data_IF_078012160594
#
_entry.id   IF_078012160594
#
_cell.length_a   1.000
_cell.length_b   1.000
_cell.length_c   1.000
_cell.angle_alpha   90.00
_cell.angle_beta   90.00
_cell.angle_gamma   90.00
#
_symmetry.space_group_name_H-M   'P 1'
#
loop_
_entity.id
_entity.type
_entity.pdbx_description
1 polymer ?
#
# COMPACT_ATOMS: atom_id res chain seq x y z
N UNK A 1 8.13 -5.94 7.89
CA UNK A 1 9.57 -5.26 8.46
C UNK A 1 9.43 -4.70 9.89
N UNK A 2 10.87 -4.15 10.69
CA UNK A 2 10.98 -4.02 11.98
C UNK A 2 9.59 -2.99 12.44
N UNK A 3 10.10 -1.70 11.08
CA UNK A 3 9.13 -0.82 11.74
C UNK A 3 7.24 -1.08 12.11
N UNK A 4 6.72 -1.92 11.17
CA UNK A 4 5.93 -2.64 11.08
C UNK A 4 5.58 -3.31 12.51
N UNK A 5 5.80 -3.86 12.82
CA UNK A 5 6.08 -4.91 13.72
C UNK A 5 6.18 -4.21 15.01
N UNK A 6 7.08 -3.06 15.42
CA UNK A 6 7.07 -2.07 16.28
C UNK A 6 5.77 -1.53 16.67
N UNK A 7 5.14 -1.00 15.44
CA UNK A 7 3.89 -0.19 15.40
C UNK A 7 2.96 -1.55 15.84
N UNK A 8 3.13 -2.34 15.12
CA UNK A 8 2.03 -3.24 16.23
C UNK A 8 2.72 -4.21 17.10
N UNK A 9 3.30 -4.14 17.99
CA UNK A 9 3.62 -4.41 19.55
C UNK A 9 3.88 -5.76 19.40
N UNK A 10 4.63 -6.27 17.99
CA UNK A 10 5.02 -7.68 17.76
C UNK A 10 6.42 -7.85 17.55
N UNK A 11 7.00 -6.30 17.59
CA UNK A 11 8.49 -6.06 18.06
C UNK A 11 8.40 -5.07 19.29
N UNK A 12 8.20 -5.54 20.43
CA UNK A 12 8.07 -4.73 21.42
C UNK A 12 8.98 -4.78 22.84
N UNK A 13 8.96 -4.38 24.19
CA UNK A 13 9.88 -4.40 25.03
C UNK A 13 9.57 -6.40 25.80
N UNK A 14 8.32 -6.55 25.77
CA UNK A 14 8.03 -7.62 26.74
C UNK A 14 8.52 -8.88 25.29
N UNK A 15 8.29 -8.95 24.35
CA UNK A 15 8.88 -9.50 23.69
C UNK A 15 10.44 -9.65 23.14
N UNK A 16 11.37 -8.95 23.32
CA UNK A 16 12.52 -8.32 23.59
C UNK A 16 13.33 -8.67 25.43
N UNK A 17 12.27 -8.86 25.87
CA UNK A 17 12.84 -9.35 27.20
C UNK A 17 12.75 -10.82 27.54
N UNK A 18 11.17 -11.27 26.62
CA UNK A 18 11.27 -12.59 27.09
C UNK A 18 12.59 -14.03 26.08
N UNK A 19 12.72 -12.69 24.81
CA UNK A 19 13.79 -13.81 24.21
C UNK A 19 15.20 -13.50 24.61
N UNK A 20 15.55 -12.55 25.45
CA UNK A 20 17.08 -12.25 26.02
C UNK A 20 17.23 -12.91 26.97
N UNK A 21 15.61 -13.21 28.06
CA UNK A 21 15.86 -14.35 29.31
C UNK A 21 15.67 -15.74 28.55
N UNK A 22 14.68 -16.41 28.03
CA UNK A 22 14.79 -17.33 27.17
C UNK A 22 16.23 -18.23 26.70
N UNK A 23 16.93 -17.10 25.62
CA UNK A 23 18.04 -17.26 25.36
C UNK A 23 19.47 -17.33 26.05
N UNK A 24 19.15 -16.86 27.39
CA UNK A 24 20.22 -16.78 28.46
C UNK A 24 21.43 -15.92 28.06
N UNK A 25 20.99 -14.97 27.87
CA UNK A 25 21.94 -14.09 26.78
C UNK A 25 23.13 -13.78 27.70
N UNK A 26 22.54 -13.51 28.88
CA UNK A 26 23.55 -13.27 29.84
C UNK A 26 24.79 -14.14 30.55
N UNK A 27 24.33 -15.44 30.17
CA UNK A 27 25.53 -16.54 30.02
C UNK A 27 26.54 -16.93 29.06
N UNK A 28 26.27 -15.79 27.52
CA UNK A 28 26.71 -16.13 26.13
C UNK A 28 27.51 -15.18 26.71
N UNK A 29 27.46 -13.61 26.31
CA UNK A 29 28.34 -12.66 26.49
C UNK A 29 28.62 -12.01 27.76
N UNK A 30 29.73 -11.51 27.86
CA UNK A 30 30.65 -10.84 29.20
C UNK A 30 30.00 -9.36 29.26
N UNK A 31 29.44 -9.27 28.34
CA UNK A 31 28.84 -7.35 28.26
C UNK A 31 27.40 -7.31 28.50
N UNK A 32 26.71 -6.07 28.74
CA UNK A 32 25.12 -6.09 29.09
C UNK A 32 24.84 -5.01 28.19
N UNK A 33 25.27 -5.32 26.52
CA UNK A 33 24.76 -4.48 25.67
C UNK A 33 23.67 -4.86 24.70
N UNK A 34 22.74 -3.92 24.11
CA UNK A 34 21.73 -5.28 22.73
C UNK A 34 21.31 -3.57 22.15
N UNK A 35 22.37 -3.82 20.76
CA UNK A 35 21.76 -2.83 19.71
C UNK A 35 20.95 -3.33 19.03
N UNK A 36 19.90 -2.64 19.05
CA UNK A 36 18.54 -3.38 17.92
C UNK A 36 18.41 -1.42 16.99
N UNK A 37 17.67 -2.41 16.35
CA UNK A 37 17.09 -1.29 14.42
C UNK A 37 16.73 0.11 15.42
N UNK A 38 17.37 1.12 14.41
CA UNK A 38 16.80 2.19 15.21
C UNK A 38 15.20 2.41 14.66
N UNK A 39 14.61 1.84 13.86
CA UNK A 39 13.11 2.10 13.13
C UNK A 39 12.43 0.88 14.35
N UNK A 40 12.85 0.29 15.04
CA UNK A 40 12.08 -0.19 16.08
C UNK A 40 11.89 0.37 17.51
N UNK A 41 13.02 1.55 17.62
CA UNK A 41 12.62 2.47 18.40
C UNK A 41 10.72 3.05 19.79
N UNK A 42 10.30 3.16 18.03
CA UNK A 42 8.90 3.33 18.87
C UNK A 42 8.27 2.19 19.31
N UNK A 43 8.53 0.83 19.38
CA UNK A 43 7.88 0.05 20.33
C UNK A 43 8.53 -0.88 21.34
N UNK A 44 9.70 -0.23 21.64
CA UNK A 44 10.72 -0.97 22.80
C UNK A 44 10.87 0.36 23.82
N UNK A 45 10.92 0.18 25.17
CA UNK A 45 10.77 1.08 25.76
C UNK A 45 12.65 0.22 26.53
N UNK A 46 13.80 0.91 25.93
CA UNK A 46 15.15 0.77 26.74
C UNK A 46 14.94 0.72 28.61
N UNK A 47 14.39 2.04 28.97
CA UNK A 47 14.61 1.73 30.39
C UNK A 47 13.91 0.71 31.26
N UNK A 48 12.97 0.24 30.65
CA UNK A 48 12.24 -1.34 30.53
C UNK A 48 13.12 -2.45 30.64
N UNK A 49 13.30 -2.40 29.65
CA UNK A 49 14.30 -3.72 28.75
C UNK A 49 15.53 -3.52 30.09
N UNK A 50 16.84 -2.67 29.93
CA UNK A 50 17.35 -2.49 30.92
C UNK A 50 16.90 -2.69 32.70
N UNK A 51 16.02 -2.31 32.94
CA UNK A 51 15.27 -3.05 34.64
C UNK A 51 15.17 -4.15 34.77
N UNK A 52 14.73 -5.01 33.64
CA UNK A 52 13.81 -6.61 33.84
C UNK A 52 15.29 -7.41 33.40
N UNK A 53 16.17 -6.84 32.19
CA UNK A 53 17.17 -7.86 32.02
C UNK A 53 18.62 -7.70 32.33
N UNK A 54 19.02 -6.26 32.94
CA UNK A 54 19.96 -5.64 33.18
C UNK A 54 21.22 -5.41 31.51
N UNK A 55 20.06 -5.39 30.83
CA UNK A 55 20.76 -5.09 29.22
C UNK A 55 20.86 -3.84 28.76
N UNK A 56 21.29 -2.49 28.55
CA UNK A 56 20.93 -1.71 27.90
C UNK A 56 20.99 -1.46 27.11
N UNK A 57 19.96 -1.04 26.48
CA UNK A 57 19.64 -0.91 25.13
C UNK A 57 20.17 0.19 24.37
N UNK A 58 21.16 -0.08 22.91
CA UNK A 58 21.48 1.20 22.12
C UNK A 58 20.64 1.01 20.66
N UNK A 59 19.96 1.86 20.52
CA UNK A 59 19.22 2.29 19.01
C UNK A 59 20.49 2.42 17.97
N UNK A 60 20.73 0.96 17.11
CA UNK A 60 21.75 1.29 16.13
C UNK A 60 21.68 2.02 15.26
N UNK A 61 22.11 2.25 14.22
CA UNK A 61 21.56 2.57 12.33
C UNK A 61 20.65 1.89 11.67
N UNK A 62 20.53 2.82 10.73
CA UNK A 62 19.03 1.99 9.93
C UNK A 62 19.14 0.95 9.31
N UNK A 63 20.74 1.16 8.51
CA UNK A 63 21.11 -0.12 7.46
C UNK A 63 21.85 -0.77 8.85
N UNK A 64 21.79 -2.21 8.91
CA UNK A 64 21.91 -3.15 9.03
C UNK A 64 24.26 -3.19 9.18
N UNK A 65 23.82 -2.96 7.87
CA UNK A 65 25.79 -2.69 7.08
C UNK A 65 26.51 -1.44 7.32
N UNK A 66 25.64 -0.64 8.54
CA UNK A 66 26.54 0.22 9.02
C UNK A 66 27.02 0.16 11.00
N UNK A 67 26.72 -1.39 11.04
CA UNK A 67 26.29 -1.91 12.70
C UNK A 67 28.16 -2.09 12.75
N UNK A 68 28.95 -2.11 12.10
CA UNK A 68 30.47 -2.16 12.28
C UNK A 68 30.80 -1.23 12.31
N UNK A 69 30.84 0.24 11.57
CA UNK A 69 31.49 1.31 11.72
C UNK A 69 30.47 2.28 12.94
N UNK A 70 29.59 2.00 12.98
CA UNK A 70 29.23 2.28 14.69
C UNK A 70 29.69 1.66 15.78
N UNK A 71 29.86 0.47 15.83
CA UNK A 71 30.59 0.50 17.07
C UNK A 71 32.09 0.47 16.81
N UNK A 72 33.09 0.59 15.84
CA UNK A 72 34.08 1.09 15.64
C UNK A 72 33.95 2.86 16.41
N UNK A 73 32.78 3.66 15.75
CA UNK A 73 32.79 4.87 16.46
C UNK A 73 32.25 5.45 18.05
N UNK A 74 32.36 4.36 18.53
CA UNK A 74 32.33 4.31 19.85
C UNK A 74 30.40 4.08 20.40
N UNK A 75 29.52 3.66 19.16
CA UNK A 75 28.32 3.69 19.56
C UNK A 75 27.60 5.25 19.45
N UNK A 76 28.31 5.90 18.60
CA UNK A 76 27.84 7.07 18.02
C UNK A 76 27.34 6.91 16.67
N UNK A 77 26.31 7.06 16.47
CA UNK A 77 25.73 7.51 15.01
C UNK A 77 25.96 8.80 14.69
N UNK A 78 26.27 8.54 13.41
CA UNK A 78 26.34 9.63 12.16
C UNK A 78 25.01 10.05 11.63
N UNK A 79 24.69 11.44 10.77
CA UNK A 79 23.48 11.75 10.24
C UNK A 79 22.70 10.87 9.54
N UNK A 80 24.08 10.35 8.58
CA UNK A 80 23.72 9.01 7.94
C UNK A 80 23.34 7.82 8.14
N UNK A 81 23.98 7.58 8.88
CA UNK A 81 23.30 6.33 9.90
C UNK A 81 22.18 6.55 10.50
N UNK A 82 21.75 7.58 10.53
CA UNK A 82 20.22 8.08 11.25
C UNK A 82 19.33 7.98 10.13
N UNK A 83 19.06 8.19 9.38
CA UNK A 83 18.47 8.63 8.27
C UNK A 83 18.10 7.59 7.08
N UNK A 84 16.91 7.51 6.50
CA UNK A 84 16.29 6.37 6.21
C UNK A 84 16.15 7.03 4.65
N UNK A 85 17.12 6.13 3.57
CA UNK A 85 16.98 7.17 2.36
C UNK A 85 16.14 6.51 1.46
N UNK A 86 14.71 6.75 1.19
CA UNK A 86 13.72 5.98 0.64
C UNK A 86 13.68 6.23 -1.07
N UNK A 87 14.57 5.55 -1.71
CA UNK A 87 15.08 5.37 -2.78
C UNK A 87 14.10 4.56 -3.90
N UNK A 88 14.34 4.86 -5.33
CA UNK A 88 13.63 4.75 -6.15
C UNK A 88 13.44 3.18 -6.11
N UNK A 89 14.72 2.61 -5.67
CA UNK A 89 14.91 1.03 -6.12
C UNK A 89 14.28 0.45 -4.50
N UNK A 90 14.18 1.34 -3.27
CA UNK A 90 13.56 0.79 -1.87
C UNK A 90 11.86 0.47 -2.64
N UNK A 91 11.20 2.09 -2.93
CA UNK A 91 10.31 1.64 -3.57
C UNK A 91 9.94 0.85 -4.36
N UNK A 92 10.61 -0.06 -5.56
CA UNK A 92 10.22 -0.82 -6.56
C UNK A 92 10.20 -2.42 -5.81
N UNK A 93 11.27 -2.62 -4.28
CA UNK A 93 11.27 -3.46 -3.48
C UNK A 93 10.08 -4.16 -2.98
N UNK A 94 9.61 -2.90 -3.06
CA UNK A 94 7.93 -2.72 -1.84
C UNK A 94 6.97 -2.99 -2.80
N UNK A 95 7.20 -2.98 -4.27
CA UNK A 95 5.93 -2.62 -5.21
C UNK A 95 4.95 -4.06 -4.98
N UNK A 96 5.86 -5.49 -4.79
CA UNK A 96 5.45 -6.76 -5.53
C UNK A 96 4.36 -6.68 -3.81
N UNK A 97 4.68 -6.48 -2.94
CA UNK A 97 3.72 -6.35 -1.78
C UNK A 97 2.36 -5.77 -1.75
N UNK A 98 2.47 -5.29 -2.76
CA UNK A 98 1.13 -4.31 -2.82
C UNK A 98 0.59 -4.85 -4.11
N UNK A 99 1.28 -5.55 -5.30
CA UNK A 99 0.39 -5.64 -6.17
C UNK A 99 -0.53 -7.45 -5.98
N UNK A 100 0.32 -8.08 -4.88
CA UNK A 100 0.31 -9.63 -4.77
C UNK A 100 -1.07 -9.64 -4.51
N UNK A 101 -1.43 -9.08 -3.35
CA UNK A 101 -2.42 -8.90 -2.70
C UNK A 101 -3.58 -8.42 -3.90
N UNK A 102 -3.61 -7.47 -4.56
CA UNK A 102 -4.26 -7.20 -4.94
C UNK A 102 -4.96 -7.96 -6.14
N UNK A 103 -3.91 -9.02 -6.98
CA UNK A 103 -3.54 -9.77 -7.76
C UNK A 103 -4.77 -10.84 -7.31
N UNK A 104 -4.58 -11.17 -6.31
CA UNK A 104 -5.26 -11.69 -5.37
C UNK A 104 -6.90 -11.94 -5.56
N UNK A 105 -7.05 -10.85 -5.49
CA UNK A 105 -8.48 -9.92 -5.17
C UNK A 105 -9.33 -10.35 -6.83
N UNK A 106 -8.30 -9.61 -8.11
CA UNK A 106 -8.43 -9.93 -9.49
C UNK A 106 -9.76 -10.25 -9.83
N UNK A 107 -9.21 -12.22 -9.76
CA UNK A 107 -10.41 -12.92 -10.55
C UNK A 107 -12.09 -12.30 -9.62
N UNK A 108 -12.24 -12.30 -8.69
CA UNK A 108 -13.54 -11.31 -7.74
C UNK A 108 -14.07 -10.60 -8.66
N UNK A 109 -12.86 -9.67 -8.89
CA UNK A 109 -13.41 -8.00 -9.74
C UNK A 109 -13.81 -8.79 -10.88
N UNK A 110 -12.72 -9.54 -11.42
CA UNK A 110 -13.29 -10.08 -13.30
C UNK A 110 -14.28 -10.88 -13.28
N UNK A 111 -14.99 -11.66 -11.80
CA UNK A 111 -15.82 -12.12 -12.57
C UNK A 111 -17.47 -11.41 -12.24
N UNK A 112 -16.96 -10.54 -11.63
CA UNK A 112 -18.44 -9.47 -10.99
C UNK A 112 -18.65 -8.83 -12.73
N UNK A 113 -17.57 -8.26 -12.95
CA UNK A 113 -17.57 -7.64 -14.34
C UNK A 113 -18.18 -8.51 -15.21
N UNK A 114 -17.85 -9.36 -15.67
CA UNK A 114 -17.95 -10.42 -16.52
C UNK A 114 -19.60 -11.13 -16.50
N UNK A 115 -19.85 -10.88 -14.87
CA UNK A 115 -21.41 -11.36 -14.78
C UNK A 115 -22.43 -9.84 -14.81
N UNK A 116 -22.16 -8.97 -14.60
CA UNK A 116 -22.41 -7.54 -15.04
C UNK A 116 -22.78 -7.76 -16.84
N UNK A 117 -21.71 -8.04 -17.48
CA UNK A 117 -22.02 -7.73 -18.71
C UNK A 117 -22.58 -9.24 -19.84
N UNK A 118 -22.48 -10.30 -18.81
CA UNK A 118 -23.23 -11.61 -19.62
C UNK A 118 -24.65 -11.59 -18.80
N UNK A 119 -25.04 -10.87 -17.65
CA UNK A 119 -26.17 -11.15 -17.75
C UNK A 119 -27.42 -10.66 -18.50
N UNK A 120 -28.22 -11.18 -19.11
CA UNK A 120 -29.39 -10.91 -19.93
C UNK A 120 -30.35 -11.60 -19.56
N UNK A 121 -31.86 -11.26 -20.08
CA UNK A 121 -33.13 -11.51 -19.58
C UNK A 121 -33.07 -13.26 -20.04
N UNK A 122 -32.13 -13.52 -20.84
CA UNK A 122 -32.10 -14.83 -22.04
C UNK A 122 -31.60 -15.88 -21.11
N UNK A 123 -30.50 -15.49 -19.88
CA UNK A 123 -29.77 -15.83 -19.18
C UNK A 123 -28.25 -15.34 -19.56
N UNK A 124 -27.36 -16.22 -19.08
CA UNK A 124 -25.89 -15.82 -19.19
C UNK A 124 -25.29 -15.98 -21.03
N UNK A 125 -24.71 -14.95 -21.57
CA UNK A 125 -24.33 -14.71 -22.62
C UNK A 125 -22.57 -14.98 -22.46
N UNK A 126 -22.00 -15.93 -22.77
CA UNK A 126 -20.43 -15.77 -22.48
C UNK A 126 -20.10 -14.98 -23.44
N UNK A 127 -20.14 -14.62 -24.86
CA UNK A 127 -19.66 -13.76 -25.77
C UNK A 127 -19.48 -12.17 -25.63
N UNK A 128 -20.73 -12.02 -24.94
CA UNK A 128 -21.65 -10.62 -24.61
C UNK A 128 -20.74 -9.98 -23.42
N UNK A 129 -20.94 -10.91 -21.95
CA UNK A 129 -19.61 -11.04 -21.28
C UNK A 129 -18.65 -10.83 -21.57
N UNK A 130 -17.88 -11.08 -22.13
CA UNK A 130 -16.50 -11.20 -22.86
C UNK A 130 -16.34 -9.83 -23.47
N UNK A 131 -16.96 -9.49 -24.06
CA UNK A 131 -16.98 -8.36 -25.38
C UNK A 131 -17.14 -6.91 -25.07
N UNK A 132 -18.66 -6.82 -23.66
CA UNK A 132 -18.71 -6.13 -22.87
C UNK A 132 -18.07 -5.95 -21.83
N UNK A 133 -17.15 -6.99 -21.39
CA UNK A 133 -16.50 -7.00 -19.76
C UNK A 133 -15.06 -6.82 -19.91
N UNK A 134 -14.48 -7.29 -21.43
CA UNK A 134 -12.63 -6.82 -21.34
C UNK A 134 -12.18 -5.32 -21.27
N UNK A 135 -12.91 -4.42 -21.75
CA UNK A 135 -12.23 -3.25 -21.62
C UNK A 135 -12.29 -2.82 -19.81
N UNK A 136 -13.32 -3.46 -19.10
CA UNK A 136 -12.77 -3.20 -17.67
C UNK A 136 -12.36 -4.14 -16.73
N UNK A 137 -11.97 -5.36 -17.50
CA UNK A 137 -10.44 -6.00 -16.92
C UNK A 137 -9.36 -5.37 -17.15
N UNK A 138 -9.17 -4.62 -18.40
CA UNK A 138 -7.84 -3.86 -18.68
C UNK A 138 -8.26 -2.49 -17.77
N UNK A 139 -9.37 -2.00 -17.33
CA UNK A 139 -9.13 -0.51 -17.26
C UNK A 139 -8.89 -1.44 -15.48
N UNK A 140 -9.29 -2.26 -14.79
CA UNK A 140 -9.22 -2.63 -13.42
C UNK A 140 -7.45 -3.01 -13.29
N UNK A 141 -6.79 -3.73 -14.54
CA UNK A 141 -5.81 -3.94 -14.42
C UNK A 141 -4.66 -2.62 -14.43
N UNK A 142 -5.55 -1.82 -15.36
CA UNK A 142 -4.77 0.06 -14.88
C UNK A 142 -4.87 0.33 -14.01
N UNK A 143 -6.16 0.31 -13.20
CA UNK A 143 -5.95 1.26 -11.87
C UNK A 143 -5.06 0.35 -10.67
N UNK A 144 -4.57 -0.94 -10.99
CA UNK A 144 -3.52 -1.83 -9.99
C UNK A 144 -2.51 -1.16 -10.45
N UNK A 145 -2.07 -0.60 -11.75
CA UNK A 145 -0.67 -0.92 -12.14
C UNK A 145 -0.85 1.15 -11.51
N UNK A 146 -1.31 1.58 -12.16
CA UNK A 146 -1.43 3.25 -11.49
C UNK A 146 -1.17 3.07 -9.86
N UNK A 147 -1.93 2.60 -9.29
CA UNK A 147 -1.80 2.46 -7.74
C UNK A 147 -0.73 2.13 -7.44
N UNK A 148 -0.67 0.46 -7.80
CA UNK A 148 0.37 -0.06 -6.72
C UNK A 148 1.69 0.43 -7.54
N UNK A 149 2.20 0.51 -8.59
CA UNK A 149 3.57 0.63 -9.46
C UNK A 149 3.79 1.81 -9.72
N UNK A 150 2.59 2.84 -10.33
CA UNK A 150 3.39 3.94 -11.05
C UNK A 150 2.74 4.91 -9.89
N UNK A 151 2.34 5.14 -9.02
CA UNK A 151 2.12 6.18 -8.18
C UNK A 151 3.58 5.81 -7.39
N UNK A 152 4.24 4.84 -6.83
CA UNK A 152 5.30 4.63 -5.96
C UNK A 152 6.05 5.09 -6.26
N UNK A 153 6.15 4.84 -8.07
CA UNK A 153 7.52 4.98 -8.85
C UNK A 153 7.68 6.89 -8.74
N UNK A 154 6.39 7.18 -9.10
CA UNK A 154 6.58 8.56 -9.22
C UNK A 154 6.18 9.22 -8.01
N UNK A 155 6.31 8.98 -7.03
CA UNK A 155 5.73 9.27 -5.88
C UNK A 155 6.82 11.17 -5.39
N UNK A 156 8.38 11.04 -5.87
CA UNK A 156 8.62 12.38 -5.61
C UNK A 156 7.90 13.33 -6.15
N UNK A 157 7.28 13.21 -7.46
CA UNK A 157 7.69 13.75 -8.62
C UNK A 157 5.51 14.15 -8.67
N UNK A 158 4.70 13.52 -8.33
CA UNK A 158 3.33 13.78 -8.10
C UNK A 158 3.05 15.27 -6.95
N UNK A 159 2.70 16.23 -7.33
CA UNK A 159 2.85 17.54 -6.59
C UNK A 159 1.35 16.45 -5.57
N UNK A 160 1.07 17.25 -4.12
CA UNK A 160 0.35 16.74 -3.18
C UNK A 160 1.04 16.38 -2.03
N UNK A 161 0.82 16.01 -0.68
CA UNK A 161 1.09 14.97 0.24
C UNK A 161 0.52 14.29 0.51
N UNK A 162 -0.71 13.97 -0.12
CA UNK A 162 -2.05 12.56 0.27
C UNK A 162 -1.56 11.35 -0.83
N UNK A 163 -1.27 10.86 -0.33
CA UNK A 163 -1.12 9.69 -0.95
C UNK A 163 -2.63 9.11 -1.95
N UNK A 164 -4.09 9.48 -0.89
CA UNK A 164 -5.03 9.31 -1.52
C UNK A 164 -4.99 10.25 -3.50
N UNK A 165 -4.64 11.35 -3.20
CA UNK A 165 -4.51 12.13 -3.95
C UNK A 165 -4.02 12.32 -5.00
N UNK A 166 -2.26 11.65 -4.47
CA UNK A 166 -1.80 11.14 -5.57
C UNK A 166 -1.76 9.85 -6.75
N UNK A 167 -2.66 8.88 -6.22
CA UNK A 167 -2.82 7.55 -6.66
C UNK A 167 -3.99 8.28 -7.49
N UNK A 168 -5.25 8.90 -7.19
CA UNK A 168 -6.27 9.46 -8.10
C UNK A 168 -5.79 10.09 -9.11
N UNK A 169 -5.26 10.89 -9.62
CA UNK A 169 -4.26 11.73 -10.13
C UNK A 169 -3.55 10.86 -11.04
N UNK A 170 -2.82 9.61 -10.91
CA UNK A 170 -2.35 8.96 -11.83
C UNK A 170 -3.36 8.01 -12.46
N UNK A 171 -4.20 7.58 -11.54
CA UNK A 171 -5.93 6.51 -11.90
C UNK A 171 -6.23 7.40 -13.15
N UNK A 172 -6.80 8.82 -12.70
CA UNK A 172 -7.21 9.27 -13.61
C UNK A 172 -6.81 9.92 -14.98
N UNK A 173 -5.43 10.13 -14.91
CA UNK A 173 -4.80 10.14 -16.53
C UNK A 173 -4.44 8.60 -17.01
N UNK A 174 -4.32 7.90 -16.30
CA UNK A 174 -4.71 6.51 -17.10
C UNK A 174 -6.00 5.97 -17.52
N UNK A 175 -7.19 6.47 -16.76
CA UNK A 175 -8.42 6.15 -17.55
C UNK A 175 -8.61 7.19 -18.66
N UNK A 176 -8.30 8.77 -18.45
CA UNK A 176 -8.28 9.48 -20.35
C UNK A 176 -7.21 8.81 -20.84
N UNK A 177 -6.60 8.07 -20.62
CA UNK A 177 -5.52 7.77 -22.02
C UNK A 177 -6.74 6.36 -22.34
N UNK A 178 -6.86 5.30 -21.57
CA UNK A 178 -7.35 4.40 -21.95
C UNK A 178 -8.71 4.24 -22.10
N UNK A 179 -10.05 5.09 -21.86
CA UNK A 179 -11.53 5.03 -21.88
C UNK A 179 -11.53 4.85 -23.98
N UNK A 180 -11.27 6.16 -24.63
CA UNK A 180 -10.61 6.41 -25.80
C UNK A 180 -10.27 5.09 -26.76
N UNK A 181 -9.35 4.56 -26.20
CA UNK A 181 -8.70 3.18 -26.54
C UNK A 181 -9.05 1.88 -27.01
N UNK A 182 -9.78 1.68 -25.76
CA UNK A 182 -10.88 0.55 -25.08
C UNK A 182 -11.88 0.69 -25.82
N UNK A 183 -12.67 1.70 -26.64
CA UNK A 183 -13.91 1.71 -27.26
C UNK A 183 -15.03 1.94 -26.25
N UNK A 184 -14.44 2.27 -24.68
CA UNK A 184 -15.99 2.29 -24.08
C UNK A 184 -16.58 3.84 -24.30
N UNK A 185 -15.62 4.54 -24.70
CA UNK A 185 -16.23 6.12 -25.69
C UNK A 185 -17.53 5.69 -26.94
N UNK A 186 -17.16 4.03 -27.56
CA UNK A 186 -18.13 3.72 -28.66
C UNK A 186 -19.40 3.62 -28.75
N UNK A 187 -20.15 4.46 -29.65
CA UNK A 187 -21.78 3.95 -29.50
C UNK A 187 -22.22 5.21 -28.21
N UNK A 188 -22.19 6.38 -27.83
CA UNK A 188 -22.61 7.38 -27.08
C UNK A 188 -22.36 7.29 -26.41
N UNK A 189 -22.17 6.07 -25.28
CA UNK A 189 -22.68 6.03 -24.14
C UNK A 189 -22.04 6.68 -22.71
N UNK A 190 -22.45 7.55 -22.71
CA UNK A 190 -22.06 8.83 -21.77
C UNK A 190 -22.07 8.18 -20.31
N UNK A 191 -22.80 6.90 -19.73
CA UNK A 191 -23.05 6.51 -18.56
C UNK A 191 -22.05 5.55 -18.36
N UNK A 192 -21.86 4.55 -19.01
CA UNK A 192 -20.27 4.03 -18.82
C UNK A 192 -19.16 4.56 -18.93
N UNK A 193 -19.03 5.77 -19.92
CA UNK A 193 -17.57 6.98 -19.28
C UNK A 193 -17.72 7.40 -18.34
N UNK A 194 -19.01 7.96 -17.87
CA UNK A 194 -19.04 8.56 -16.52
C UNK A 194 -18.69 7.44 -15.12
N UNK A 195 -19.01 6.02 -15.09
CA UNK A 195 -18.33 5.05 -14.38
C UNK A 195 -17.51 4.65 -14.51
N UNK A 196 -16.75 4.68 -15.68
CA UNK A 196 -15.18 4.39 -15.77
C UNK A 196 -14.43 5.58 -15.09
N UNK A 197 -14.59 6.75 -15.88
CA UNK A 197 -14.11 8.16 -14.60
C UNK A 197 -13.94 8.29 -13.29
N UNK A 198 -15.56 7.66 -13.07
CA UNK A 198 -15.74 7.77 -11.56
C UNK A 198 -14.43 6.61 -10.51
N UNK A 199 -15.22 5.15 -11.07
CA UNK A 199 -14.43 3.84 -10.60
C UNK A 199 -13.40 3.96 -10.85
N UNK A 200 -12.35 4.14 -11.72
CA UNK A 200 -10.80 3.80 -11.99
C UNK A 200 -10.10 4.67 -11.10
N UNK A 201 -10.36 5.91 -11.16
CA UNK A 201 -9.52 6.74 -10.43
C UNK A 201 -9.43 6.56 -9.42
N UNK A 202 -11.09 6.12 -8.29
CA UNK A 202 -11.24 5.73 -7.43
C UNK A 202 -10.29 4.43 -6.79
N UNK A 203 -10.28 3.28 -7.23
CA UNK A 203 -9.81 2.11 -7.37
C UNK A 203 -8.38 2.62 -7.07
N UNK A 204 -7.48 3.00 -8.12
CA UNK A 204 -6.40 3.32 -8.23
C UNK A 204 -6.00 4.40 -6.84
N UNK A 205 -6.60 5.11 -6.65
CA UNK A 205 -6.43 5.89 -4.99
C UNK A 205 -6.32 5.50 -4.05
N UNK A 206 -7.15 4.63 -3.74
CA UNK A 206 -7.52 3.58 -3.24
C UNK A 206 -6.49 2.39 -2.64
N UNK A 207 -5.48 1.83 -3.83
CA UNK A 207 -4.67 1.04 -3.94
C UNK A 207 -3.39 1.90 -3.39
N UNK A 208 -2.83 2.80 -4.11
CA UNK A 208 -2.27 3.88 -3.46
C UNK A 208 -2.12 4.12 -1.90
N UNK A 209 -2.92 4.71 -1.60
CA UNK A 209 -3.29 4.36 -0.33
C UNK A 209 -2.81 3.22 0.69
N UNK A 210 -2.89 2.30 0.38
CA UNK A 210 -2.07 1.00 0.93
C UNK A 210 -0.89 1.00 1.01
N UNK A 211 0.04 1.72 0.11
CA UNK A 211 1.79 1.98 -0.11
C UNK A 211 1.92 3.05 1.02
N UNK A 212 1.23 3.61 1.62
CA UNK A 212 1.22 4.45 2.95
C UNK A 212 1.95 3.86 4.06
N UNK A 213 1.78 2.23 4.07
CA UNK A 213 2.66 1.47 5.78
C UNK A 213 3.89 1.39 5.30
N UNK A 214 3.88 1.59 3.95
CA UNK A 214 5.60 0.91 3.69
C UNK A 214 6.39 2.05 3.17
N UNK A 215 6.04 3.53 2.89
CA UNK A 215 6.73 4.50 3.29
C UNK A 215 6.88 5.14 4.38
N UNK A 216 7.93 6.15 4.03
CA UNK A 216 8.32 7.45 5.10
C UNK A 216 7.59 8.20 5.08
N UNK A 217 7.23 8.53 4.53
CA UNK A 217 6.23 10.16 3.90
C UNK A 217 4.32 10.53 4.49
N UNK A 218 4.21 10.00 5.35
CA UNK A 218 3.00 9.34 5.73
C UNK A 218 3.60 9.04 7.26
N UNK A 219 2.99 10.06 8.10
CA UNK A 219 2.63 9.33 9.54
C UNK A 219 1.26 8.49 9.90
N UNK A 220 1.67 7.89 10.98
CA UNK A 220 0.06 6.79 11.67
C UNK A 220 -1.48 7.95 11.65
N UNK A 221 -1.16 8.89 11.76
CA UNK A 221 -2.15 9.78 11.88
C UNK A 221 -2.81 10.09 11.26
N UNK A 222 -1.83 10.61 10.19
CA UNK A 222 -2.21 11.54 8.57
C UNK A 222 -2.70 10.43 7.91
N UNK A 223 -2.50 9.02 7.76
CA UNK A 223 -2.95 7.70 7.44
C UNK A 223 -4.36 7.63 7.37
N UNK A 224 -4.27 7.59 8.92
CA UNK A 224 -5.80 7.02 9.91
C UNK A 224 -7.02 8.06 9.05
N UNK A 225 -6.32 9.86 9.35
CA UNK A 225 -7.17 10.86 8.42
C UNK A 225 -7.62 10.54 7.32
N UNK A 226 -6.60 10.06 6.45
CA UNK A 226 -6.64 9.99 4.70
C UNK A 226 -7.66 8.69 4.77
N UNK A 227 -7.29 7.55 5.15
CA UNK A 227 -8.16 6.67 5.43
C UNK A 227 -9.69 7.13 5.52
N UNK A 228 -10.28 7.94 6.81
CA UNK A 228 -11.55 7.80 7.17
C UNK A 228 -12.10 9.36 6.39
N UNK A 229 -11.35 9.82 5.79
CA UNK A 229 -11.66 10.67 4.32
C UNK A 229 -12.16 9.64 2.74
N UNK A 230 -11.28 9.13 2.71
CA UNK A 230 -11.11 8.42 1.62
C UNK A 230 -12.23 7.11 1.49
N UNK A 231 -12.17 6.31 2.59
CA UNK A 231 -13.16 4.75 2.53
C UNK A 231 -14.62 5.39 2.22
N UNK A 232 -15.78 6.29 2.79
CA UNK A 232 -16.47 6.48 2.05
C UNK A 232 -16.44 6.91 0.84
N UNK A 233 -15.62 8.02 0.38
CA UNK A 233 -15.63 8.18 -0.90
C UNK A 233 -15.42 7.66 -1.87
N UNK A 234 -14.51 6.65 -1.38
CA UNK A 234 -14.33 4.96 -2.52
C UNK A 234 -15.46 3.86 -2.91
N UNK A 235 -16.04 4.08 -1.58
CA UNK A 235 -18.00 3.07 -1.42
C UNK A 235 -18.90 4.19 -2.23
N UNK A 236 -18.80 5.29 -2.29
CA UNK A 236 -20.03 5.89 -3.00
C UNK A 236 -19.50 5.89 -4.19
N UNK A 237 -18.43 6.20 -5.07
CA UNK A 237 -17.59 6.07 -6.24
C UNK A 237 -18.48 4.60 -6.89
N UNK A 238 -17.74 3.93 -5.75
CA UNK A 238 -18.05 2.27 -6.56
C UNK A 238 -19.60 1.93 -6.48
N UNK A 239 -20.23 2.58 -5.73
CA UNK A 239 -21.74 2.51 -5.69
C UNK A 239 -22.68 2.93 -6.99
N UNK A 240 -22.15 4.14 -6.92
CA UNK A 240 -22.86 5.69 -8.40
C UNK A 240 -21.84 4.43 -9.39
N UNK A 241 -20.89 3.99 -9.42
CA UNK A 241 -20.39 3.73 -10.73
C UNK A 241 -21.25 2.31 -11.06
N UNK A 242 -21.60 1.26 -10.14
CA UNK A 242 -22.27 0.51 -10.50
C UNK A 242 -23.30 0.74 -10.63
N UNK A 243 -24.52 1.77 -10.18
CA UNK A 243 -25.28 1.79 -10.51
C UNK A 243 -25.96 2.59 -12.12
N UNK A 244 -24.73 3.60 -12.26
CA UNK A 244 -24.32 3.21 -14.02
C UNK A 244 -24.25 3.10 -14.63
N UNK A 245 -23.38 1.44 -14.51
CA UNK A 245 -24.10 0.18 -15.12
C UNK A 245 -24.83 -0.36 -15.35
N UNK A 246 -25.47 -0.75 -14.39
CA UNK A 246 -26.85 -1.44 -14.42
C UNK A 246 -28.15 -0.62 -15.07
N UNK A 247 -28.26 0.97 -14.61
CA UNK A 247 -28.77 1.72 -15.72
C UNK A 247 -28.72 1.35 -17.21
N UNK A 248 -27.39 1.45 -17.50
CA UNK A 248 -26.63 0.91 -19.09
C UNK A 248 -26.94 0.44 -19.37
N UNK A 249 -27.10 -1.39 -18.77
CA UNK A 249 -27.82 -2.54 -19.00
C UNK A 249 -29.13 -3.02 -19.14
N UNK A 250 -29.95 -1.72 -17.81
CA UNK A 250 -31.36 -1.48 -18.78
C UNK A 250 -31.99 -0.95 -19.72
N UNK A 251 -31.38 -0.49 -20.29
CA UNK A 251 -30.94 0.44 -21.36
C UNK A 251 -30.79 -0.12 -23.09
N UNK A 252 -30.11 -1.14 -22.55
CA UNK A 252 -29.64 -2.08 -23.90
C UNK A 252 -30.49 -2.95 -24.14
#
# INVERSE_FOLDING_TARGET
NVWCAAGKGTFGTDKLVSRVMETKLDAIVSHRRLILPQLGAVGVNAAAVLKKTGFRVSFGPVQARDIPAYIRAGYKKTTEMSTINFSLIDRLILTPMEINPMMKHFPWYAAGVLLLFGLQPSGLLFKEAWFGGWPFLVMGLLAVLAGAFLTPVLLPFIPFRSFAIKGWLIGLLMAVLAVPGLGITDGGNKLLVAASYLLFPALSSYIALQFTGSTTYTGMSGVNKELKIGIPIYIGAAAVSLVLMIVFKLKE
#
